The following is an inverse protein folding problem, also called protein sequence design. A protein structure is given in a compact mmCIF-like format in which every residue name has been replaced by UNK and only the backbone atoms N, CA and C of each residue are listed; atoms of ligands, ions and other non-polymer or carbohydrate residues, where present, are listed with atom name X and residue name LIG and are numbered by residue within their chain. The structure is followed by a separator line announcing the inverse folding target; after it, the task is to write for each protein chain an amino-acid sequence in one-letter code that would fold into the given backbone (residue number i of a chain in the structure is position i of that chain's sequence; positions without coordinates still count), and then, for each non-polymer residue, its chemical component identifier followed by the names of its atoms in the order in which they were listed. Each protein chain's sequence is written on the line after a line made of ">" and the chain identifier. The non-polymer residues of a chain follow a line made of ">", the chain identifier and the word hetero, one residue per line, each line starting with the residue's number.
data_IF_468976839511
#
_entry.id   IF_468976839511
#
_cell.length_a   1.000
_cell.length_b   1.000
_cell.length_c   1.000
_cell.angle_alpha   90.00
_cell.angle_beta   90.00
_cell.angle_gamma   90.00
#
_symmetry.space_group_name_H-M   'P 1'
#
loop_
_entity.id
_entity.type
_entity.pdbx_description
1 polymer ?
#
# COMPACT_ATOMS: atom_id res chain seq x y z
N UNK A 1 42.40 31.19 5.19
CA UNK A 1 41.86 31.44 6.20
C UNK A 1 40.46 32.18 5.77
N UNK A 2 38.83 31.69 5.74
CA UNK A 2 37.40 31.57 6.22
C UNK A 2 36.96 31.07 6.85
N UNK A 3 35.97 31.42 7.84
CA UNK A 3 35.67 30.64 9.05
C UNK A 3 34.37 29.77 8.61
N UNK A 4 34.36 28.49 9.29
CA UNK A 4 33.35 27.57 9.89
C UNK A 4 31.83 28.75 10.29
N UNK A 5 31.05 28.49 9.83
CA UNK A 5 29.69 28.68 10.17
C UNK A 5 28.95 27.18 10.65
N UNK A 6 28.68 26.82 12.53
CA UNK A 6 27.98 25.79 12.35
C UNK A 6 26.47 26.18 12.33
N UNK A 7 25.63 25.40 11.32
CA UNK A 7 24.07 25.98 11.96
C UNK A 7 23.85 24.96 12.70
N UNK A 8 23.28 25.49 14.28
CA UNK A 8 22.78 24.66 15.12
C UNK A 8 21.23 24.33 14.51
N UNK A 9 20.88 23.04 15.10
CA UNK A 9 19.76 22.44 14.56
C UNK A 9 19.03 21.84 16.25
N UNK A 10 18.81 22.88 17.07
CA UNK A 10 18.16 22.70 18.39
C UNK A 10 17.08 23.51 18.53
N UNK A 11 16.14 23.78 17.58
CA UNK A 11 14.44 24.35 17.52
C UNK A 11 13.85 23.80 16.40
N UNK A 12 13.42 22.82 15.87
CA UNK A 12 12.15 22.68 15.28
C UNK A 12 10.70 21.60 15.67
N UNK A 13 10.91 21.80 17.05
CA UNK A 13 9.55 20.85 17.55
C UNK A 13 8.39 21.92 17.56
N UNK A 14 7.48 22.15 16.45
CA UNK A 14 6.47 22.86 16.67
C UNK A 14 6.13 23.42 15.56
N UNK A 15 4.49 22.93 15.66
CA UNK A 15 3.84 23.52 14.06
C UNK A 15 3.60 22.88 12.93
N UNK A 16 2.77 21.94 12.82
CA UNK A 16 1.96 21.36 11.40
C UNK A 16 0.56 21.91 11.91
N UNK A 17 0.13 22.82 10.90
CA UNK A 17 -1.45 23.45 11.02
C UNK A 17 -1.83 22.47 9.97
N UNK A 18 -3.15 22.49 9.84
CA UNK A 18 -3.96 22.12 8.85
C UNK A 18 -4.06 22.59 7.07
N UNK A 19 -4.12 21.99 6.36
CA UNK A 19 -4.29 22.40 4.75
C UNK A 19 -4.17 21.03 4.13
N UNK A 20 -5.47 20.90 3.53
CA UNK A 20 -5.66 19.46 2.99
C UNK A 20 -5.36 19.23 1.14
N UNK A 21 -5.03 18.00 0.81
CA UNK A 21 -4.60 17.21 -0.42
C UNK A 21 -4.14 16.03 0.12
N UNK A 22 -4.74 14.87 -0.51
CA UNK A 22 -5.07 13.31 -0.12
C UNK A 22 -3.13 13.21 -1.56
N UNK A 23 -2.27 13.41 -0.72
CA UNK A 23 -1.10 13.40 -1.78
C UNK A 23 -0.94 11.59 -1.39
N UNK A 24 -0.88 10.65 -2.11
CA UNK A 24 -0.36 9.53 -1.75
C UNK A 24 1.05 9.79 -0.98
N UNK A 25 0.73 8.96 0.03
CA UNK A 25 1.39 8.78 1.32
C UNK A 25 2.83 7.66 0.83
N UNK A 26 3.89 7.83 0.95
CA UNK A 26 4.56 7.13 0.47
C UNK A 26 5.20 7.77 1.82
N UNK A 27 5.42 6.35 3.00
CA UNK A 27 5.87 5.99 4.01
C UNK A 27 7.22 5.93 4.06
N UNK A 28 7.67 7.60 4.13
CA UNK A 28 9.52 7.70 4.51
C UNK A 28 9.62 7.39 5.83
N UNK A 29 10.22 6.48 6.04
CA UNK A 29 10.59 6.31 7.53
C UNK A 29 11.99 6.81 7.61
N UNK A 30 12.17 7.95 7.78
CA UNK A 30 13.32 8.94 7.99
C UNK A 30 13.98 7.90 9.47
N UNK A 31 14.63 7.58 9.63
CA UNK A 31 15.35 7.56 10.80
C UNK A 31 16.85 8.45 10.58
N UNK A 32 17.31 8.71 11.52
CA UNK A 32 18.86 9.65 12.06
C UNK A 32 19.54 8.91 12.04
N UNK A 33 20.70 9.09 11.02
CA UNK A 33 22.34 9.12 11.58
C UNK A 33 23.01 7.61 11.63
N UNK A 34 24.18 7.62 10.67
CA UNK A 34 24.76 6.84 10.13
C UNK A 34 25.40 6.19 9.32
N UNK A 35 26.54 7.06 8.63
CA UNK A 35 27.43 6.28 7.45
C UNK A 35 26.53 5.41 6.57
N UNK A 36 26.22 6.24 5.46
CA UNK A 36 26.84 6.77 4.20
C UNK A 36 26.95 5.08 3.24
N UNK A 37 26.60 3.49 2.92
CA UNK A 37 26.68 2.61 2.09
C UNK A 37 25.24 2.03 1.83
N UNK A 38 24.28 2.51 3.06
CA UNK A 38 22.87 1.49 3.24
C UNK A 38 21.66 2.52 2.24
N UNK A 39 21.82 3.85 1.95
CA UNK A 39 21.05 4.16 1.47
C UNK A 39 20.92 4.62 0.38
N UNK A 40 22.15 3.71 -0.50
CA UNK A 40 22.12 3.68 -1.98
C UNK A 40 21.57 2.72 -2.39
N UNK A 41 21.76 1.61 -1.22
CA UNK A 41 21.10 -0.13 -1.66
C UNK A 41 19.42 0.23 -1.78
N UNK A 42 18.78 0.94 -0.51
CA UNK A 42 17.46 1.34 -0.51
C UNK A 42 16.87 1.92 -1.64
N UNK A 43 17.79 3.19 -1.82
CA UNK A 43 17.31 4.14 -3.00
C UNK A 43 17.00 3.40 -4.27
N UNK A 44 17.97 2.67 -4.52
CA UNK A 44 18.25 2.29 -6.11
C UNK A 44 16.52 0.87 -5.70
N UNK A 45 16.73 0.43 -4.91
CA UNK A 45 15.86 -0.74 -5.35
C UNK A 45 14.84 0.16 -5.03
N UNK A 46 14.12 1.33 -4.01
CA UNK A 46 13.15 2.06 -4.25
C UNK A 46 12.62 3.02 -5.62
N UNK A 47 13.68 3.46 -5.92
CA UNK A 47 13.84 4.20 -7.38
C UNK A 47 13.18 2.80 -8.36
N UNK A 48 13.87 2.06 -8.97
CA UNK A 48 13.16 0.88 -9.49
C UNK A 48 11.92 0.31 -9.11
N UNK A 49 11.33 0.16 -8.13
CA UNK A 49 9.93 -0.11 -7.51
C UNK A 49 9.21 0.80 -8.12
N UNK A 50 9.50 1.79 -7.88
CA UNK A 50 8.30 3.32 -8.67
C UNK A 50 8.38 3.55 -9.57
N UNK A 51 9.81 3.11 -10.80
CA UNK A 51 9.80 3.12 -12.00
C UNK A 51 8.30 1.99 -12.28
N UNK A 52 9.11 0.70 -11.73
CA UNK A 52 8.14 -0.80 -12.37
C UNK A 52 6.56 -0.60 -12.00
N UNK A 53 6.61 0.41 -10.90
CA UNK A 53 4.95 0.49 -10.16
C UNK A 53 4.21 1.31 -11.79
N UNK A 54 4.87 2.80 -11.82
CA UNK A 54 4.42 3.88 -12.61
C UNK A 54 4.09 3.32 -13.94
N UNK A 55 5.12 2.78 -14.86
CA UNK A 55 4.66 1.90 -15.68
C UNK A 55 3.62 0.55 -15.77
N UNK A 56 3.60 -0.03 -14.88
CA UNK A 56 2.49 -0.99 -14.54
C UNK A 56 1.32 -0.42 -14.36
N UNK A 57 0.94 0.65 -13.53
CA UNK A 57 -0.25 1.56 -13.30
C UNK A 57 -1.20 2.02 -14.41
N UNK A 58 -0.20 2.45 -15.67
CA UNK A 58 -0.12 3.29 -16.72
C UNK A 58 -0.50 2.67 -17.87
N UNK A 59 0.57 1.10 -17.56
CA UNK A 59 -0.39 0.29 -18.56
C UNK A 59 -1.69 -0.26 -18.72
N UNK A 60 -1.76 -0.08 -17.29
CA UNK A 60 -2.98 -0.96 -16.44
C UNK A 60 -4.10 0.38 -16.96
N UNK A 61 -3.85 1.13 -16.31
CA UNK A 61 -4.93 2.69 -17.01
C UNK A 61 -5.18 2.68 -18.70
N UNK A 62 -4.34 2.55 -19.29
CA UNK A 62 -4.90 2.23 -20.60
C UNK A 62 -5.95 1.07 -21.46
N UNK A 63 -5.21 -0.05 -20.51
CA UNK A 63 -6.23 -0.99 -21.08
C UNK A 63 -7.41 -1.10 -20.34
N UNK A 64 -7.13 -0.53 -19.08
CA UNK A 64 -8.46 -0.67 -18.31
C UNK A 64 -10.27 0.79 -19.22
N UNK A 65 -9.52 1.73 -19.66
CA UNK A 65 -10.33 2.42 -20.33
C UNK A 65 -11.49 2.85 -19.51
N UNK A 66 -10.96 3.67 -18.23
CA UNK A 66 -12.22 4.19 -17.70
C UNK A 66 -11.88 5.74 -17.04
N UNK A 67 -12.57 6.31 -16.56
CA UNK A 67 -11.71 7.77 -15.82
C UNK A 67 -11.49 6.79 -14.06
N UNK A 68 -10.48 7.16 -13.69
CA UNK A 68 -10.57 6.94 -12.08
C UNK A 68 -11.17 8.09 -11.25
N UNK A 69 -11.41 6.87 -10.47
CA UNK A 69 -12.19 8.24 -8.99
C UNK A 69 -11.73 7.31 -7.49
N UNK A 70 -12.05 8.04 -6.60
CA UNK A 70 -11.69 7.81 -5.29
C UNK A 70 -12.98 7.15 -4.50
N UNK A 71 -13.23 6.11 -4.40
CA UNK A 71 -14.24 5.34 -3.90
C UNK A 71 -14.45 5.93 -1.98
N UNK A 72 -15.47 6.32 -1.81
CA UNK A 72 -15.97 6.32 -0.34
C UNK A 72 -15.68 5.01 0.52
N UNK A 73 -14.61 5.16 1.56
CA UNK A 73 -14.44 3.65 2.57
C UNK A 73 -14.78 3.73 3.84
N UNK A 74 -15.84 3.07 3.92
CA UNK A 74 -16.17 2.85 5.23
C UNK A 74 -15.69 1.13 6.06
N UNK A 75 -16.02 1.38 7.61
CA UNK A 75 -15.73 0.63 8.21
C UNK A 75 -16.94 -0.83 7.52
N UNK A 76 -16.64 -1.76 7.72
CA UNK A 76 -17.33 -3.17 7.35
C UNK A 76 -17.64 -3.72 9.00
N UNK A 77 -19.08 -3.39 9.69
CA UNK A 77 -19.48 -4.54 10.76
C UNK A 77 -18.88 -5.77 10.50
N UNK A 78 -18.67 -6.43 11.70
CA UNK A 78 -17.91 -7.53 12.21
C UNK A 78 -18.93 -8.43 11.84
N UNK A 79 -20.14 -8.04 12.15
CA UNK A 79 -21.35 -9.06 11.72
C UNK A 79 -21.74 -8.92 10.03
N UNK A 80 -21.04 -8.61 9.32
CA UNK A 80 -21.89 -8.49 8.17
C UNK A 80 -20.99 -9.48 7.45
N UNK A 81 -22.08 -10.37 6.64
CA UNK A 81 -21.72 -11.51 5.94
C UNK A 81 -21.19 -10.75 4.33
N UNK A 82 -19.78 -11.65 3.77
CA UNK A 82 -19.57 -11.72 2.59
C UNK A 82 -20.70 -11.99 1.66
N UNK A 83 -20.84 -11.74 0.08
CA UNK A 83 -21.68 -12.19 -0.60
C UNK A 83 -21.27 -13.59 -1.07
N UNK A 84 -21.27 -14.51 -1.65
CA UNK A 84 -20.68 -15.69 -1.94
C UNK A 84 -19.51 -15.30 -2.83
N UNK A 85 -18.45 -16.13 -2.27
CA UNK A 85 -16.98 -16.07 -3.67
C UNK A 85 -17.46 -16.45 -4.93
N UNK A 86 -18.51 -17.82 -4.53
CA UNK A 86 -18.25 -18.63 -5.97
C UNK A 86 -19.00 -18.38 -7.01
N UNK A 87 -19.61 -17.11 -7.36
CA UNK A 87 -20.65 -16.28 -8.23
C UNK A 87 -19.56 -15.07 -8.72
N UNK A 88 -18.60 -14.54 -8.03
CA UNK A 88 -18.19 -13.13 -8.53
C UNK A 88 -16.70 -13.70 -9.34
N UNK A 89 -16.34 -13.64 -10.57
CA UNK A 89 -15.61 -13.55 -11.29
C UNK A 89 -14.49 -12.60 -11.17
N UNK A 90 -13.12 -12.71 -10.90
CA UNK A 90 -12.08 -12.37 -10.61
C UNK A 90 -11.81 -11.93 -9.12
N UNK A 91 -13.16 -11.94 -8.32
CA UNK A 91 -12.54 -12.09 -6.56
C UNK A 91 -11.54 -12.63 -6.08
N UNK A 92 -10.84 -12.36 -5.50
CA UNK A 92 -9.20 -13.20 -4.96
C UNK A 92 -9.83 -13.56 -3.42
N UNK A 93 -8.85 -14.54 -3.02
CA UNK A 93 -8.59 -15.02 -1.15
C UNK A 93 -8.59 -14.10 -0.98
N UNK A 94 -9.17 -13.46 0.29
CA UNK A 94 -9.12 -12.78 1.62
C UNK A 94 -9.80 -11.41 1.19
N UNK A 95 -9.87 -11.78 -0.06
CA UNK A 95 -11.04 -10.02 -0.72
C UNK A 95 -12.61 -10.17 -0.18
N UNK A 96 -13.21 -9.48 -0.11
CA UNK A 96 -14.86 -9.60 0.28
C UNK A 96 -15.54 -8.36 -0.38
N UNK A 97 -16.86 -9.21 -0.76
CA UNK A 97 -17.74 -8.13 -1.99
C UNK A 97 -18.97 -8.13 -0.50
N UNK A 98 -19.48 -6.93 -0.64
CA UNK A 98 -20.39 -6.98 0.54
C UNK A 98 -21.42 -5.76 -0.10
N UNK A 99 -23.17 -6.39 0.38
CA UNK A 99 -23.90 -5.26 -0.14
C UNK A 99 -24.26 -4.49 0.71
N UNK A 100 -24.30 -3.13 1.25
CA UNK A 100 -25.43 -2.15 1.99
C UNK A 100 -26.31 -2.25 1.80
N UNK A 101 -27.50 -1.76 2.97
CA UNK A 101 -28.89 -1.83 3.16
C UNK A 101 -29.11 -1.12 1.81
N UNK A 102 -29.00 -0.14 0.86
CA UNK A 102 -29.47 0.46 -0.25
C UNK A 102 -29.17 -0.29 -1.40
N UNK A 103 -28.26 -2.01 -1.54
CA UNK A 103 -27.88 -2.51 -2.59
C UNK A 103 -26.70 -2.31 -2.97
N UNK A 104 -26.43 -1.12 -2.49
CA UNK A 104 -24.78 -0.36 -3.58
C UNK A 104 -23.57 -1.91 -2.58
N UNK A 105 -22.48 -2.17 -3.94
CA UNK A 105 -21.40 -3.03 -3.49
C UNK A 105 -20.53 -2.57 -3.13
N UNK A 106 -19.65 -3.01 -2.14
CA UNK A 106 -18.68 -2.63 -1.59
C UNK A 106 -17.37 -3.64 -1.43
N UNK A 107 -16.22 -3.27 -2.00
CA UNK A 107 -15.57 -4.64 -1.57
C UNK A 107 -14.24 -3.84 -0.84
N UNK A 108 -14.24 -4.97 -0.01
CA UNK A 108 -13.23 -4.89 1.19
C UNK A 108 -12.03 -5.63 0.57
N UNK A 109 -10.79 -4.81 0.51
CA UNK A 109 -9.43 -5.27 -0.51
C UNK A 109 -8.42 -5.95 0.24
N UNK A 110 -7.48 -6.71 -0.19
CA UNK A 110 -6.41 -7.54 0.82
C UNK A 110 -5.57 -6.34 0.20
N UNK A 111 -5.03 -6.04 1.21
CA UNK A 111 -4.34 -4.15 0.62
C UNK A 111 -2.58 -4.71 0.90
N UNK A 112 -2.25 -5.97 2.30
CA UNK A 112 -0.86 -6.67 2.29
C UNK A 112 -0.58 -7.82 1.91
N UNK A 113 0.35 -8.04 1.08
CA UNK A 113 0.89 -9.36 0.59
C UNK A 113 2.01 -9.54 1.26
N UNK A 114 2.81 -9.04 1.86
CA UNK A 114 3.44 -9.52 3.28
C UNK A 114 3.97 -8.16 3.89
N UNK A 115 3.59 -8.93 5.21
CA UNK A 115 4.29 -8.00 6.53
C UNK A 115 4.70 -8.36 7.49
N UNK A 116 4.58 -7.79 8.43
CA UNK A 116 5.59 -8.64 9.94
C UNK A 116 4.11 -7.56 11.06
N UNK A 117 4.68 -8.33 12.11
CA UNK A 117 4.50 -7.81 13.69
C UNK A 117 4.26 -6.53 13.28
N UNK A 118 4.88 -5.87 12.97
CA UNK A 118 5.13 -4.06 12.45
C UNK A 118 4.37 -3.46 11.45
N UNK A 119 3.54 -4.49 10.95
CA UNK A 119 3.04 -3.62 9.40
C UNK A 119 3.31 -4.38 7.98
N UNK A 120 2.50 -3.56 7.52
CA UNK A 120 2.65 -4.23 5.92
C UNK A 120 4.24 -3.64 5.48
N UNK A 121 4.33 -4.53 4.82
CA UNK A 121 6.14 -4.18 4.08
C UNK A 121 6.07 -4.14 2.43
N UNK A 122 4.67 -4.88 1.69
CA UNK A 122 4.68 -4.39 0.55
C UNK A 122 3.32 -5.04 0.64
N UNK A 123 2.88 -3.94 -0.28
CA UNK A 123 1.32 -3.36 -0.21
C UNK A 123 0.69 -4.06 -1.80
N UNK A 124 -0.45 -3.93 -2.22
CA UNK A 124 -1.18 -3.84 -3.26
C UNK A 124 -1.99 -2.94 -3.13
N UNK A 125 -1.71 -2.25 -4.72
CA UNK A 125 -2.44 -0.78 -4.37
C UNK A 125 -3.51 -1.40 -5.78
N UNK A 126 -4.49 -0.69 -5.08
CA UNK A 126 -6.14 -0.80 -6.15
C UNK A 126 -6.50 0.43 -6.91
N UNK A 127 -6.26 0.55 -7.91
CA UNK A 127 -7.36 1.80 -8.60
C UNK A 127 -8.50 1.81 -9.17
N UNK A 128 -9.52 2.54 -8.63
CA UNK A 128 -10.64 2.68 -9.08
C UNK A 128 -10.98 2.88 -10.01
N UNK A 129 -11.51 2.33 -11.28
CA UNK A 129 -12.17 3.09 -12.81
C UNK A 129 -13.87 2.80 -13.03
N UNK A 130 -14.79 4.08 -13.28
CA UNK A 130 -15.36 4.35 -14.04
C UNK A 130 -15.70 4.24 -15.29
N UNK A 131 -16.35 3.42 -16.20
CA UNK A 131 -16.70 3.33 -17.73
C UNK A 131 -17.84 3.80 -18.13
N UNK A 132 -18.30 4.65 -19.29
CA UNK A 132 -19.02 5.05 -19.51
C UNK A 132 -20.35 4.31 -19.59
N UNK A 133 -20.45 3.23 -19.69
CA UNK A 133 -21.29 2.54 -19.89
C UNK A 133 -22.06 1.97 -18.15
N UNK A 134 -21.32 2.61 -17.09
CA UNK A 134 -21.49 2.42 -15.98
C UNK A 134 -20.39 1.30 -15.04
N UNK A 135 -20.00 0.39 -15.97
CA UNK A 135 -19.29 -0.68 -15.23
C UNK A 135 -18.13 0.15 -14.36
N UNK A 136 -17.88 -0.60 -13.28
CA UNK A 136 -16.38 -0.41 -12.41
C UNK A 136 -15.37 -1.28 -12.67
N UNK A 137 -14.38 -0.98 -12.45
CA UNK A 137 -13.05 -1.78 -12.74
C UNK A 137 -12.18 -1.60 -12.11
N UNK A 138 -12.28 -2.37 -11.14
CA UNK A 138 -11.08 -2.17 -9.96
C UNK A 138 -9.84 -3.01 -10.78
N UNK A 139 -8.66 -2.29 -10.74
CA UNK A 139 -7.64 -2.52 -10.91
C UNK A 139 -6.71 -3.04 -10.26
N UNK A 140 -5.85 -3.94 -10.17
CA UNK A 140 -4.78 -4.61 -9.24
C UNK A 140 -3.53 -4.37 -9.58
N UNK A 141 -2.94 -3.38 -8.80
CA UNK A 141 -1.32 -3.82 -9.18
C UNK A 141 -0.75 -4.37 -8.15
N UNK A 142 -0.13 -5.69 -8.42
CA UNK A 142 0.55 -7.20 -7.54
C UNK A 142 1.85 -7.12 -7.47
N UNK A 143 2.55 -6.66 -7.03
CA UNK A 143 3.96 -6.57 -7.06
C UNK A 143 4.45 -8.37 -7.05
N UNK A 144 5.53 -8.72 -7.93
CA UNK A 144 6.16 -9.65 -8.21
C UNK A 144 7.47 -9.96 -6.95
N UNK A 145 7.40 -10.11 -5.81
CA UNK A 145 8.77 -9.58 -4.56
C UNK A 145 9.70 -10.42 -4.94
N UNK A 146 10.76 -9.88 -5.48
CA UNK A 146 11.81 -10.43 -5.28
C UNK A 146 12.88 -9.93 -4.06
N UNK A 147 13.63 -10.96 -3.14
CA UNK A 147 13.92 -10.68 -1.85
C UNK A 147 15.41 -10.18 -2.11
N UNK A 148 16.09 -9.05 -1.60
CA UNK A 148 17.63 -9.19 -1.67
C UNK A 148 18.04 -8.54 0.00
N UNK A 149 18.64 -10.01 0.35
CA UNK A 149 19.09 -9.75 1.66
C UNK A 149 20.78 -8.93 1.67
N UNK A 150 20.79 -7.71 2.55
CA UNK A 150 21.77 -7.30 2.84
C UNK A 150 22.30 -7.66 4.58
N UNK A 151 23.49 -7.90 4.70
CA UNK A 151 24.04 -7.84 5.91
C UNK A 151 24.38 -6.50 6.85
N UNK A 152 24.00 -6.26 8.10
CA UNK A 152 24.02 -5.09 8.68
C UNK A 152 24.62 -5.32 9.80
N UNK A 153 25.98 -4.64 10.69
CA UNK A 153 26.39 -4.72 11.60
C UNK A 153 25.22 -5.04 13.30
N UNK A 154 24.09 -4.47 12.74
CA UNK A 154 23.28 -4.50 13.59
C UNK A 154 21.80 -4.52 13.45
N UNK A 155 20.66 -5.33 13.87
CA UNK A 155 19.56 -5.00 13.72
C UNK A 155 19.11 -3.85 14.55
N UNK A 156 17.79 -3.18 13.97
CA UNK A 156 17.03 -2.70 14.50
C UNK A 156 15.95 -3.14 15.77
N UNK A 157 15.99 -2.10 16.79
CA UNK A 157 14.62 -2.48 17.62
C UNK A 157 13.02 -2.58 17.00
N UNK A 158 12.67 -4.34 16.91
CA UNK A 158 11.19 -4.03 16.62
C UNK A 158 10.46 -3.38 17.36
N UNK A 159 8.68 -3.25 16.27
CA UNK A 159 7.87 -2.19 16.60
C UNK A 159 7.63 -2.41 18.55
N UNK A 160 7.88 -3.66 19.26
CA UNK A 160 8.00 -3.24 20.54
C UNK A 160 6.39 -3.95 20.96
N UNK A 161 5.13 -3.48 20.20
CA UNK A 161 3.96 -3.77 19.95
C UNK A 161 3.71 -4.02 19.13
N UNK A 162 2.73 -5.57 19.07
CA UNK A 162 2.07 -5.98 17.86
C UNK A 162 0.77 -4.95 18.04
N UNK A 163 0.83 -4.45 16.51
CA UNK A 163 0.14 -3.31 15.81
C UNK A 163 -1.53 -4.03 16.00
N UNK A 164 -2.69 -2.96 16.29
CA UNK A 164 -3.25 -2.94 17.11
C UNK A 164 -4.29 -3.85 15.54
N UNK A 165 -5.81 -4.59 16.18
CA UNK A 165 -6.23 -5.22 14.69
C UNK A 165 -6.79 -4.04 13.70
N UNK A 166 -6.21 -4.43 12.59
CA UNK A 166 -7.13 -3.86 11.53
C UNK A 166 -8.15 -4.00 11.11
N UNK A 167 -8.74 -2.25 11.26
CA UNK A 167 -10.24 -2.21 10.83
C UNK A 167 -10.88 -2.80 9.72
N UNK A 168 -11.26 -3.63 9.18
CA UNK A 168 -12.15 -3.78 7.94
C UNK A 168 -12.76 -3.09 7.89
N UNK A 169 -12.20 -2.40 6.63
CA UNK A 169 -12.77 -1.20 5.42
C UNK A 169 -13.03 -2.24 4.56
N UNK A 170 -13.85 -0.76 3.38
CA UNK A 170 -13.88 -1.41 2.23
C UNK A 170 -14.37 -0.64 1.70
N UNK A 171 -14.20 -0.59 -0.03
CA UNK A 171 -14.31 1.08 -0.94
C UNK A 171 -16.04 0.20 -1.81
N UNK A 172 -16.52 1.78 -1.68
CA UNK A 172 -17.87 2.16 -1.91
C UNK A 172 -17.79 1.90 -3.27
N UNK A 173 -18.53 0.93 -4.06
CA UNK A 173 -17.95 0.92 -6.10
C UNK A 173 -18.92 2.05 -6.68
N UNK A 174 -20.19 1.99 -5.71
CA UNK A 174 -21.34 2.70 -6.69
C UNK A 174 -22.16 2.37 -7.70
N UNK A 175 -21.81 1.06 -7.36
CA UNK A 175 -22.97 -0.24 -8.38
C UNK A 175 -23.88 -0.99 -7.26
N UNK A 176 -24.49 -1.63 -8.31
CA UNK A 176 -25.68 -2.18 -6.98
C UNK A 176 -25.74 -3.92 -7.81
N UNK A 177 -24.81 -4.12 -9.01
CA UNK A 177 -24.98 -5.20 -9.73
C UNK A 177 -23.23 -6.08 -9.38
N UNK A 178 -23.39 -7.60 -9.44
CA UNK A 178 -22.16 -7.71 -9.25
C UNK A 178 -21.36 -7.92 -10.54
N UNK A 179 -22.23 -7.96 -11.44
CA UNK A 179 -22.04 -7.89 -13.10
C UNK A 179 -21.11 -6.89 -13.57
N UNK A 180 -21.66 -5.59 -13.14
CA UNK A 180 -21.15 -4.21 -12.95
C UNK A 180 -19.78 -4.07 -12.73
N UNK A 181 -19.22 -5.02 -12.13
CA UNK A 181 -17.75 -5.29 -11.49
C UNK A 181 -16.61 -5.84 -12.75
N UNK A 182 -15.57 -5.63 -12.74
CA UNK A 182 -14.59 -6.19 -13.38
C UNK A 182 -13.63 -5.91 -12.82
N UNK A 183 -13.21 -6.65 -12.51
CA UNK A 183 -11.59 -7.07 -12.27
C UNK A 183 -10.64 -7.56 -13.33
N UNK A 184 -9.23 -6.41 -13.11
CA UNK A 184 -8.14 -6.69 -14.21
C UNK A 184 -7.13 -6.52 -12.97
N UNK A 185 -5.93 -6.80 -13.74
CA UNK A 185 -4.76 -7.02 -13.48
C UNK A 185 -3.39 -7.01 -13.68
N UNK A 186 -2.42 -5.56 -13.00
CA UNK A 186 -1.09 -5.78 -13.74
C UNK A 186 0.16 -6.26 -12.68
N UNK A 187 0.57 -6.72 -13.30
CA UNK A 187 2.22 -7.37 -11.90
C UNK A 187 3.11 -6.26 -12.23
N UNK A 188 4.03 -5.93 -11.42
CA UNK A 188 4.97 -5.50 -11.86
C UNK A 188 6.41 -6.03 -10.77
N UNK A 189 7.65 -6.15 -11.40
CA UNK A 189 8.69 -6.87 -10.76
C UNK A 189 9.11 -5.98 -8.97
N UNK A 190 9.29 -6.13 -7.75
CA UNK A 190 9.42 -5.26 -6.60
C UNK A 190 10.43 -5.94 -6.02
N UNK A 191 11.27 -5.02 -6.31
CA UNK A 191 12.78 -5.35 -5.23
C UNK A 191 12.58 -5.00 -3.85
N UNK A 192 12.58 -6.29 -2.69
CA UNK A 192 12.22 -5.63 -1.05
C UNK A 192 13.91 -6.18 -0.38
N UNK A 193 14.08 -5.45 -0.20
CA UNK A 193 15.61 -4.96 0.44
C UNK A 193 15.63 -5.62 2.04
N UNK A 194 15.73 -6.57 2.30
CA UNK A 194 15.71 -7.16 3.58
C UNK A 194 17.14 -7.08 4.15
N UNK A 195 17.44 -6.47 6.04
CA UNK A 195 18.80 -6.30 6.48
C UNK A 195 18.62 -7.64 7.21
N UNK A 196 20.06 -8.19 7.33
CA UNK A 196 20.88 -9.57 8.33
C UNK A 196 21.45 -8.97 9.24
N UNK A 197 21.48 -9.37 10.49
CA UNK A 197 22.32 -9.31 10.72
C UNK A 197 22.89 -10.75 12.06
N UNK A 198 24.06 -10.62 12.90
CA UNK A 198 24.62 -11.94 13.59
C UNK A 198 23.70 -11.87 14.74
N UNK A 199 23.33 -10.70 15.83
CA UNK A 199 22.90 -11.15 16.63
C UNK A 199 21.18 -10.00 16.25
N UNK A 200 19.77 -10.97 15.41
CA UNK A 200 19.11 -10.24 15.18
C UNK A 200 18.21 -10.22 16.90
N UNK A 201 17.66 -9.47 16.99
CA UNK A 201 16.57 -8.97 18.19
C UNK A 201 15.46 -9.36 18.16
N UNK A 202 14.60 -10.39 18.59
CA UNK A 202 13.52 -11.40 18.48
C UNK A 202 12.63 -10.45 18.04
N UNK A 203 11.70 -10.79 16.91
CA UNK A 203 10.20 -9.90 16.61
C UNK A 203 9.11 -10.56 17.56
N UNK A 204 8.84 -9.59 18.01
CA UNK A 204 7.52 -10.50 19.16
C UNK A 204 6.57 -10.67 18.11
#
# INVERSE_FOLDING_TARGET
>A
MCALAAIDLRTACGAAARVGTPTLAIVLLLACGGATSFPVALKGATNKNVVAHDKARDELMLQANGAPFDPLVAVVELNQQALPAGGIVGLRPGEGLYALPDGELMLMTKSCIRGSSCGCEVSREYVYLKKPEGTVVVARLTPVVSLREIHIDRCGFGCGQPAPPALRTAARLGVKEVAAIKFVEATYPYELVVETCDDPVPRP
#
